data_IF_340923041770
#
_entry.id   IF_340923041770
#
_cell.length_a   1.000
_cell.length_b   1.000
_cell.length_c   1.000
_cell.angle_alpha   90.00
_cell.angle_beta   90.00
_cell.angle_gamma   90.00
#
_symmetry.space_group_name_H-M   'P 1'
#
loop_
_entity.id
_entity.type
_entity.pdbx_description
1 polymer ?
#
# COMPACT_ATOMS: atom_id res chain seq x y z
N UNK A 1 -9.65 -21.93 5.08
CA UNK A 1 -9.17 -20.57 5.58
C UNK A 1 -9.82 -18.71 5.31
N UNK A 2 -9.96 -19.07 3.93
CA UNK A 2 -10.31 -17.21 3.81
C UNK A 2 -12.13 -17.03 4.24
N UNK A 3 -12.47 -18.39 4.64
CA UNK A 3 -13.69 -17.26 5.41
C UNK A 3 -13.67 -16.83 6.66
N UNK A 4 -13.14 -17.31 7.33
CA UNK A 4 -12.82 -17.09 8.88
C UNK A 4 -11.83 -16.06 8.76
N UNK A 5 -10.95 -15.62 7.46
CA UNK A 5 -10.76 -14.07 7.75
C UNK A 5 -11.58 -13.27 7.60
N UNK A 6 -12.61 -13.33 6.49
CA UNK A 6 -13.91 -12.35 5.97
C UNK A 6 -15.03 -11.92 7.43
N UNK A 7 -15.05 -13.46 8.42
CA UNK A 7 -15.41 -13.15 9.09
C UNK A 7 -15.31 -12.27 10.34
N UNK A 8 -13.45 -12.57 10.78
CA UNK A 8 -12.75 -11.73 11.59
C UNK A 8 -13.22 -10.31 11.12
N UNK A 9 -12.62 -9.64 10.05
CA UNK A 9 -12.85 -8.90 9.23
C UNK A 9 -13.85 -7.62 9.39
N UNK A 10 -15.30 -8.53 9.55
CA UNK A 10 -16.25 -7.96 9.78
C UNK A 10 -16.63 -7.80 11.27
N UNK A 11 -16.68 -8.19 12.07
CA UNK A 11 -16.40 -8.03 13.60
C UNK A 11 -15.64 -7.13 14.06
N UNK A 12 -14.69 -7.00 13.60
CA UNK A 12 -13.65 -5.66 13.79
C UNK A 12 -14.44 -4.33 13.10
N UNK A 13 -14.67 -4.58 12.06
CA UNK A 13 -15.38 -3.08 10.92
C UNK A 13 -16.72 -3.07 11.68
N UNK A 14 -16.96 -4.11 12.31
CA UNK A 14 -18.55 -3.76 12.71
C UNK A 14 -18.40 -2.91 14.21
N UNK A 15 -16.92 -3.68 14.94
CA UNK A 15 -17.22 -2.50 16.28
C UNK A 15 -16.44 -1.22 15.74
N UNK A 16 -15.71 -0.82 14.72
CA UNK A 16 -15.12 0.93 14.65
C UNK A 16 -16.49 1.14 14.44
N UNK A 17 -17.22 0.90 13.29
CA UNK A 17 -18.30 1.56 13.05
C UNK A 17 -19.17 2.16 13.93
N UNK A 18 -19.43 0.86 15.24
CA UNK A 18 -20.34 1.18 16.50
C UNK A 18 -19.40 2.44 17.18
N UNK A 19 -18.14 2.24 17.63
CA UNK A 19 -17.28 3.30 18.29
C UNK A 19 -17.39 5.11 17.36
N UNK A 20 -17.47 4.40 15.61
CA UNK A 20 -17.63 6.31 15.05
C UNK A 20 -19.27 6.56 15.44
N UNK A 21 -19.79 5.53 15.47
CA UNK A 21 -21.56 6.36 15.91
C UNK A 21 -21.39 6.85 17.21
N UNK A 22 -20.93 6.26 18.01
CA UNK A 22 -21.33 6.30 19.40
C UNK A 22 -20.53 7.90 19.76
N UNK A 23 -19.86 7.93 19.15
CA UNK A 23 -19.47 9.75 19.02
C UNK A 23 -19.60 10.42 17.60
N UNK A 24 -20.55 9.80 17.17
CA UNK A 24 -21.64 11.06 16.49
C UNK A 24 -22.62 11.59 17.14
N UNK A 25 -22.80 13.15 17.04
CA UNK A 25 -23.95 14.01 17.65
C UNK A 25 -25.03 13.84 16.46
N UNK A 26 -26.20 14.18 16.56
CA UNK A 26 -27.27 13.94 16.19
C UNK A 26 -27.49 14.92 15.25
N UNK A 27 -26.75 16.16 14.73
CA UNK A 27 -26.13 17.43 14.38
C UNK A 27 -25.48 16.44 13.32
N UNK A 28 -24.26 15.66 13.72
CA UNK A 28 -23.58 14.75 12.65
C UNK A 28 -24.21 13.92 11.68
N UNK A 29 -25.25 12.82 12.80
CA UNK A 29 -25.77 12.39 12.09
C UNK A 29 -26.70 12.82 10.77
N UNK A 30 -27.53 14.09 11.11
CA UNK A 30 -28.61 14.87 10.49
C UNK A 30 -27.72 14.84 9.03
N UNK A 31 -26.51 15.87 9.36
CA UNK A 31 -25.70 15.89 8.39
C UNK A 31 -25.06 14.95 7.09
N UNK A 32 -24.84 13.84 7.59
CA UNK A 32 -24.26 12.60 7.07
C UNK A 32 -25.36 12.21 6.48
N UNK A 33 -27.07 12.20 6.99
CA UNK A 33 -27.99 11.86 5.86
C UNK A 33 -28.26 12.32 4.59
N UNK A 34 -27.29 14.19 4.69
CA UNK A 34 -27.98 14.94 3.72
C UNK A 34 -26.87 14.45 2.47
N UNK A 35 -25.33 13.98 2.67
CA UNK A 35 -24.35 13.09 2.38
C UNK A 35 -24.76 11.86 1.28
N UNK A 36 -25.91 11.59 2.07
CA UNK A 36 -26.36 9.80 1.32
C UNK A 36 -27.32 10.13 0.99
N UNK A 37 -27.85 11.18 -0.39
CA UNK A 37 -29.21 11.09 -1.12
C UNK A 37 -29.50 9.66 -1.99
N UNK A 38 -28.63 9.35 -1.79
CA UNK A 38 -29.08 7.35 -2.56
C UNK A 38 -29.73 6.80 -1.82
N UNK A 39 -29.80 6.93 -0.26
CA UNK A 39 -30.64 5.97 0.51
C UNK A 39 -31.67 6.42 0.56
N UNK A 40 -32.22 7.52 0.25
CA UNK A 40 -34.21 7.48 -0.30
C UNK A 40 -34.41 8.12 1.17
N UNK A 41 -35.00 8.97 1.22
CA UNK A 41 -35.49 10.05 2.06
C UNK A 41 -36.92 9.12 2.84
N UNK A 42 -37.48 8.21 3.02
CA UNK A 42 -38.11 7.00 3.31
C UNK A 42 -36.97 5.98 4.39
N UNK A 43 -36.17 6.28 3.94
CA UNK A 43 -35.10 5.13 4.54
C UNK A 43 -34.18 6.59 5.72
N UNK A 44 -33.82 7.36 5.64
CA UNK A 44 -33.33 8.43 5.93
C UNK A 44 -34.34 8.72 6.98
N UNK A 45 -35.55 8.78 6.98
CA UNK A 45 -36.35 8.91 8.13
C UNK A 45 -36.45 8.29 9.25
N UNK A 46 -36.31 7.31 9.12
CA UNK A 46 -36.00 5.97 10.15
C UNK A 46 -35.12 5.83 10.61
N UNK A 47 -33.68 6.26 9.89
CA UNK A 47 -32.30 6.12 10.69
C UNK A 47 -32.06 7.29 12.13
N UNK A 48 -31.93 6.88 13.17
CA UNK A 48 -31.89 7.57 14.25
C UNK A 48 -30.16 7.61 14.80
N UNK A 49 -29.65 6.90 14.40
CA UNK A 49 -28.16 6.35 14.99
C UNK A 49 -27.79 6.70 13.83
N UNK A 50 -25.91 6.94 13.94
CA UNK A 50 -25.18 6.62 12.60
C UNK A 50 -25.23 5.69 12.54
N UNK A 51 -25.07 4.17 13.32
CA UNK A 51 -25.00 2.94 12.99
C UNK A 51 -26.10 2.48 11.85
N UNK A 52 -27.13 2.52 11.97
CA UNK A 52 -28.28 2.77 11.06
C UNK A 52 -27.72 3.09 9.41
N UNK A 53 -27.15 4.25 9.79
CA UNK A 53 -26.91 4.46 8.47
C UNK A 53 -25.81 3.59 7.86
N UNK A 54 -24.45 3.40 8.50
CA UNK A 54 -23.84 2.57 8.46
C UNK A 54 -24.00 1.46 7.54
N UNK A 55 -25.45 0.37 8.24
CA UNK A 55 -25.83 -0.71 7.41
C UNK A 55 -26.24 -0.64 6.34
N UNK A 56 -27.10 0.35 6.45
CA UNK A 56 -27.71 0.72 4.92
C UNK A 56 -26.48 1.08 3.85
N UNK A 57 -25.71 1.76 4.52
CA UNK A 57 -24.38 1.77 2.92
C UNK A 57 -23.59 0.37 3.05
N UNK A 58 -23.54 -0.19 4.07
CA UNK A 58 -22.98 -1.71 3.59
C UNK A 58 -23.98 -2.50 3.06
N UNK A 59 -25.32 -2.39 3.33
CA UNK A 59 -26.26 -3.41 2.54
C UNK A 59 -26.02 -2.91 1.21
N UNK A 60 -25.97 -1.92 0.46
CA UNK A 60 -25.62 -1.40 -0.92
C UNK A 60 -24.15 -1.46 -1.61
N UNK A 61 -23.37 -2.17 -0.59
CA UNK A 61 -21.74 -2.67 -0.95
C UNK A 61 -21.08 -0.95 -1.56
N UNK A 62 -21.78 -0.01 -0.63
CA UNK A 62 -21.09 1.41 -0.74
C UNK A 62 -19.62 1.95 0.31
N UNK A 63 -20.05 1.12 1.84
CA UNK A 63 -18.83 0.60 2.63
C UNK A 63 -18.69 -0.95 3.38
N UNK A 64 -16.89 -1.06 3.46
CA UNK A 64 -17.13 -2.04 4.02
C UNK A 64 -16.04 -2.69 4.50
N UNK A 65 -15.13 -3.75 4.86
CA UNK A 65 -14.42 -3.90 5.53
C UNK A 65 -12.81 -3.30 4.69
N UNK A 66 -12.91 -4.04 3.01
CA UNK A 66 -11.74 -3.78 2.17
C UNK A 66 -12.21 -2.43 1.62
N UNK A 67 -13.30 -1.53 2.16
CA UNK A 67 -13.80 -0.01 1.04
C UNK A 67 -14.46 0.74 2.45
N UNK A 68 -13.27 1.89 3.00
CA UNK A 68 -13.94 2.56 3.62
C UNK A 68 -13.70 3.57 3.55
N UNK A 69 -13.07 4.14 2.19
CA UNK A 69 -12.87 5.60 1.69
C UNK A 69 -14.46 6.59 1.14
N UNK A 70 -15.33 6.06 1.08
CA UNK A 70 -16.73 6.87 0.68
C UNK A 70 -16.90 7.21 2.73
N UNK A 71 -16.62 6.08 3.51
CA UNK A 71 -17.18 6.79 4.80
C UNK A 71 -16.32 7.59 5.34
N UNK A 72 -14.62 7.86 5.00
CA UNK A 72 -13.94 8.78 5.52
C UNK A 72 -13.64 9.92 4.77
N UNK A 73 -14.49 9.98 3.41
CA UNK A 73 -15.28 11.18 2.62
C UNK A 73 -16.07 12.04 3.15
N UNK A 74 -17.05 11.02 3.72
CA UNK A 74 -18.79 11.11 3.94
C UNK A 74 -18.29 12.08 6.24
N UNK A 75 -17.10 11.41 6.48
CA UNK A 75 -16.53 11.96 7.93
C UNK A 75 -15.88 13.29 7.68
N UNK A 76 -15.04 13.09 6.79
CA UNK A 76 -14.74 14.51 5.96
C UNK A 76 -15.62 16.02 5.84
N UNK A 77 -16.49 15.60 5.17
CA UNK A 77 -17.31 16.35 4.78
C UNK A 77 -18.14 17.58 5.57
N UNK A 78 -18.65 16.45 6.95
CA UNK A 78 -19.22 16.82 8.33
C UNK A 78 -17.97 17.14 9.23
N UNK A 79 -16.70 17.55 8.92
CA UNK A 79 -15.68 18.43 9.39
C UNK A 79 -15.10 17.05 10.89
N UNK A 80 -15.72 16.14 10.74
CA UNK A 80 -15.40 14.90 12.14
C UNK A 80 -14.10 14.19 11.93
N UNK A 81 -13.22 15.05 11.13
CA UNK A 81 -11.66 14.37 10.79
C UNK A 81 -10.87 13.85 12.59
N UNK A 82 -11.47 14.11 13.60
CA UNK A 82 -11.30 13.58 14.81
C UNK A 82 -11.74 11.76 14.74
N UNK A 83 -12.75 11.83 13.88
CA UNK A 83 -13.36 10.43 13.55
C UNK A 83 -12.48 9.58 13.02
N UNK A 84 -11.61 10.34 12.07
CA UNK A 84 -10.32 9.92 10.80
C UNK A 84 -9.70 8.44 11.25
N UNK A 85 -9.70 9.43 12.62
CA UNK A 85 -8.11 8.25 13.41
C UNK A 85 -8.78 7.25 13.77
N UNK A 86 -10.15 6.62 13.75
CA UNK A 86 -10.47 5.40 14.39
C UNK A 86 -10.53 4.66 13.39
N UNK A 87 -11.11 5.45 11.74
CA UNK A 87 -10.76 4.24 10.69
C UNK A 87 -9.47 4.30 10.52
N UNK A 88 -8.53 5.23 10.78
CA UNK A 88 -6.96 4.87 10.36
C UNK A 88 -6.22 3.66 11.40
N UNK A 89 -6.75 3.57 12.49
CA UNK A 89 -6.48 2.80 13.42
C UNK A 89 -6.88 1.27 13.44
N UNK A 90 -8.54 1.27 12.85
CA UNK A 90 -9.01 -0.05 12.34
C UNK A 90 -8.17 -0.46 10.73
N UNK A 91 -8.15 0.63 10.09
CA UNK A 91 -6.78 0.50 8.81
C UNK A 91 -5.36 -0.25 9.64
N UNK A 92 -5.34 -0.02 10.48
CA UNK A 92 -3.86 -0.28 10.82
C UNK A 92 -4.04 -1.82 11.77
N UNK A 93 -5.26 -1.84 12.53
CA UNK A 93 -5.21 -3.10 12.94
C UNK A 93 -5.64 -4.32 12.18
N UNK A 94 -6.38 -4.00 11.03
CA UNK A 94 -7.13 -5.26 9.63
C UNK A 94 -6.17 -5.35 8.77
N UNK A 95 -5.29 -4.50 8.06
CA UNK A 95 -4.34 -4.35 7.14
C UNK A 95 -2.90 -3.77 8.19
N UNK A 96 -2.01 -4.76 7.60
CA UNK A 96 -0.91 -4.33 8.19
C UNK A 96 -0.38 -3.47 6.94
N UNK A 97 -0.62 -2.76 6.37
CA UNK A 97 -0.40 -2.14 5.05
C UNK A 97 -1.22 -1.12 4.54
N UNK A 98 -0.80 0.33 4.92
CA UNK A 98 -1.67 1.52 3.91
C UNK A 98 -1.86 1.59 2.77
N UNK A 99 -2.51 1.89 2.06
CA UNK A 99 -2.60 1.39 0.51
C UNK A 99 -2.19 2.91 -0.52
N UNK A 100 -1.75 3.85 0.34
CA UNK A 100 -0.82 5.17 -0.50
C UNK A 100 0.51 5.88 -0.04
N UNK A 101 0.82 4.68 0.81
CA UNK A 101 2.61 5.14 0.62
C UNK A 101 3.13 3.89 0.11
N UNK A 102 4.58 3.77 -0.62
CA UNK A 102 4.85 3.21 -0.98
C UNK A 102 5.31 2.04 0.21
N UNK A 103 5.32 1.38 0.35
CA UNK A 103 4.62 0.04 1.39
C UNK A 103 6.47 0.17 2.34
N UNK A 104 6.66 1.11 3.66
CA UNK A 104 7.56 1.47 4.14
C UNK A 104 8.40 -0.24 4.15
N UNK A 105 7.84 -1.59 4.41
CA UNK A 105 8.27 -2.40 4.25
C UNK A 105 8.51 -2.91 2.56
N UNK A 106 7.72 -2.68 1.66
CA UNK A 106 7.78 -2.69 0.08
C UNK A 106 9.26 -1.76 -0.24
N UNK A 107 9.43 -0.88 0.76
CA UNK A 107 10.94 0.39 -0.30
C UNK A 107 11.87 -0.37 0.73
N UNK A 108 11.72 -0.85 2.29
CA UNK A 108 12.88 -1.75 2.55
C UNK A 108 13.15 -3.12 2.08
N UNK A 109 12.19 -3.89 1.28
CA UNK A 109 12.74 -4.68 0.76
C UNK A 109 13.31 -4.87 -0.80
N UNK A 110 13.20 -3.76 -0.81
CA UNK A 110 13.84 -3.28 -2.25
C UNK A 110 14.79 -2.60 -2.29
N UNK A 111 15.18 -2.01 -0.78
CA UNK A 111 16.45 -1.40 -0.04
C UNK A 111 17.38 -2.41 -0.13
N UNK A 112 17.12 -3.62 0.62
CA UNK A 112 17.67 -4.77 1.28
C UNK A 112 18.14 -5.27 -0.24
N UNK A 113 17.12 -5.77 -0.96
CA UNK A 113 17.34 -6.53 -2.78
C UNK A 113 18.79 -5.49 -2.91
N UNK A 114 18.88 -4.21 -2.73
CA UNK A 114 19.54 -3.26 -3.32
C UNK A 114 20.62 -3.51 -2.99
N UNK A 115 20.96 -3.36 -1.48
CA UNK A 115 22.64 -3.99 -0.78
C UNK A 115 23.00 -4.83 -1.31
N UNK A 116 22.30 -6.35 -1.60
CA UNK A 116 22.84 -7.47 -1.69
C UNK A 116 23.39 -7.11 -3.16
N UNK A 117 22.91 -6.60 -4.14
CA UNK A 117 22.95 -6.84 -5.75
C UNK A 117 23.84 -5.41 -5.66
N UNK A 118 24.10 -4.98 -4.96
CA UNK A 118 25.48 -3.64 -4.86
C UNK A 118 26.32 -4.50 -4.75
N UNK A 119 26.71 -5.55 -3.65
CA UNK A 119 27.41 -6.08 -3.16
C UNK A 119 28.05 -7.37 -4.25
N UNK A 120 27.19 -7.87 -5.03
CA UNK A 120 27.40 -8.89 -5.36
C UNK A 120 27.17 -9.04 -6.87
N UNK A 121 26.32 -7.72 -7.57
CA UNK A 121 26.05 -7.49 -9.20
C UNK A 121 27.35 -7.54 -10.13
N UNK A 122 28.34 -6.84 -9.60
CA UNK A 122 29.68 -6.22 -10.19
C UNK A 122 29.48 -5.39 -11.45
N UNK A 123 30.60 -6.30 -12.52
CA UNK A 123 30.69 -5.63 -13.69
C UNK A 123 29.37 -6.30 -14.77
N UNK A 124 28.56 -6.89 -14.27
CA UNK A 124 26.88 -7.23 -14.71
C UNK A 124 25.67 -6.08 -14.89
N UNK A 125 26.19 -5.56 -14.38
CA UNK A 125 25.24 -3.91 -14.08
C UNK A 125 24.62 -3.48 -15.51
N UNK A 126 25.42 -3.44 -16.35
CA UNK A 126 25.11 -3.06 -17.54
C UNK A 126 23.44 -3.95 -17.85
N UNK A 127 23.89 -4.92 -17.99
CA UNK A 127 23.53 -6.32 -18.44
C UNK A 127 21.65 -6.01 -17.73
N UNK A 128 21.91 -6.14 -16.31
CA UNK A 128 21.38 -5.53 -15.57
C UNK A 128 20.24 -4.56 -15.70
N UNK A 129 20.73 -3.31 -16.07
CA UNK A 129 20.08 -2.11 -16.28
C UNK A 129 19.21 -2.18 -17.62
N UNK A 130 19.89 -3.05 -19.07
CA UNK A 130 19.15 -3.43 -19.82
C UNK A 130 17.44 -4.04 -19.57
N UNK A 131 18.11 -5.00 -18.83
CA UNK A 131 17.09 -5.81 -18.26
C UNK A 131 15.90 -5.20 -17.89
N UNK A 132 16.35 -4.33 -16.74
CA UNK A 132 15.40 -3.15 -15.86
C UNK A 132 14.58 -2.60 -16.75
N UNK A 133 14.86 -2.38 -18.27
CA UNK A 133 14.42 -1.64 -19.34
C UNK A 133 15.14 -0.01 -19.40
N UNK A 134 16.30 -0.14 -18.81
CA UNK A 134 16.69 1.31 -19.18
C UNK A 134 17.77 1.23 -20.36
N UNK A 135 17.46 2.67 -21.17
CA UNK A 135 17.84 2.63 -21.87
C UNK A 135 19.75 3.16 -21.93
N UNK A 136 20.52 1.98 -23.58
CA UNK A 136 21.59 2.59 -23.31
C UNK A 136 22.56 3.78 -22.79
N UNK A 137 21.93 4.78 -23.24
CA UNK A 137 22.39 6.23 -22.97
C UNK A 137 22.12 6.80 -21.58
N UNK A 138 21.08 6.12 -20.72
CA UNK A 138 20.94 6.23 -19.35
C UNK A 138 22.18 5.44 -18.66
N UNK A 139 22.61 4.26 -19.28
CA UNK A 139 23.41 2.94 -18.70
C UNK A 139 25.31 3.89 -18.82
N UNK A 140 25.26 4.42 -19.89
CA UNK A 140 26.65 5.09 -20.31
C UNK A 140 26.69 6.34 -19.76
N UNK A 141 25.54 7.34 -19.18
CA UNK A 141 26.11 8.46 -18.18
C UNK A 141 26.09 7.92 -16.54
N UNK A 142 25.43 6.69 -16.60
CA UNK A 142 25.47 6.45 -15.07
C UNK A 142 27.34 6.07 -15.02
N UNK A 143 27.93 5.08 -16.21
CA UNK A 143 29.15 4.93 -15.78
C UNK A 143 30.38 5.98 -16.47
N UNK A 144 30.19 6.92 -17.17
CA UNK A 144 30.73 7.92 -16.99
C UNK A 144 31.10 8.98 -15.73
N UNK A 145 29.29 9.13 -15.28
CA UNK A 145 29.88 9.90 -14.23
C UNK A 145 30.55 9.28 -12.84
N UNK A 146 29.94 7.41 -12.79
CA UNK A 146 30.92 6.60 -11.61
C UNK A 146 32.13 5.79 -11.83
N UNK A 147 32.75 5.98 -13.25
CA UNK A 147 33.45 5.18 -13.81
C UNK A 147 34.67 3.92 -12.71
N UNK A 148 34.63 4.82 -11.96
CA UNK A 148 36.04 4.18 -10.59
C UNK A 148 34.99 3.71 -9.79
N UNK A 149 33.94 3.27 -9.74
CA UNK A 149 32.98 2.63 -8.65
C UNK A 149 31.89 1.85 -8.96
N UNK A 150 31.88 0.38 -8.90
CA UNK A 150 30.87 -0.77 -9.51
C UNK A 150 29.51 -0.06 -8.63
N UNK A 151 30.10 0.21 -7.36
CA UNK A 151 28.79 0.02 -6.56
C UNK A 151 27.73 0.89 -6.30
N UNK A 152 28.53 1.88 -6.76
CA UNK A 152 28.05 3.28 -7.07
C UNK A 152 27.12 3.20 -8.04
N UNK A 153 27.57 2.66 -9.32
CA UNK A 153 27.24 2.13 -10.50
C UNK A 153 25.49 1.41 -10.43
N UNK A 154 25.86 0.57 -9.66
CA UNK A 154 24.33 -0.24 -9.31
C UNK A 154 23.37 0.52 -8.54
N UNK A 155 24.16 1.21 -7.59
CA UNK A 155 23.24 2.15 -6.99
C UNK A 155 22.52 3.23 -7.75
N UNK A 156 23.15 3.79 -8.43
CA UNK A 156 22.29 4.49 -9.22
C UNK A 156 21.40 3.97 -10.52
N UNK A 157 21.72 3.22 -10.77
CA UNK A 157 21.06 2.54 -11.60
C UNK A 157 19.70 2.13 -11.38
N UNK A 158 19.32 1.81 -9.88
CA UNK A 158 18.40 0.80 -9.17
C UNK A 158 17.27 2.24 -8.87
N UNK A 159 18.26 3.35 -8.48
CA UNK A 159 17.41 4.53 -8.37
C UNK A 159 16.91 5.29 -9.45
N UNK A 160 17.48 5.26 -10.24
CA UNK A 160 17.13 5.63 -12.23
C UNK A 160 15.59 4.68 -12.08
N UNK A 161 16.05 3.31 -11.98
CA UNK A 161 15.08 2.39 -12.06
C UNK A 161 13.83 2.43 -11.12
N UNK A 162 13.94 2.97 -10.16
CA UNK A 162 12.58 3.49 -8.95
C UNK A 162 12.25 4.68 -9.48
N UNK A 163 13.20 5.56 -9.74
CA UNK A 163 12.62 6.28 -10.45
C UNK A 163 11.48 6.72 -11.65
N UNK A 164 11.74 5.86 -12.56
CA UNK A 164 11.12 5.58 -14.04
C UNK A 164 9.88 4.52 -14.26
N UNK A 165 9.81 3.63 -12.35
CA UNK A 165 8.61 2.86 -12.24
C UNK A 165 7.66 3.35 -11.17
N UNK A 166 8.07 4.15 -10.48
CA UNK A 166 7.18 5.22 -9.68
C UNK A 166 6.45 3.80 -8.53
N UNK A 167 5.54 3.84 -8.71
CA UNK A 167 4.66 3.10 -7.87
C UNK A 167 4.72 1.34 -8.08
N UNK A 168 5.11 1.00 -9.59
CA UNK A 168 5.18 -0.34 -9.67
C UNK A 168 6.60 -0.87 -9.76
N UNK A 169 7.25 -0.13 -8.97
CA UNK A 169 8.52 -1.02 -8.64
C UNK A 169 8.62 -1.52 -7.29
N UNK A 170 8.55 -3.32 -8.07
CA UNK A 170 8.82 -3.96 -7.31
C UNK A 170 10.18 -5.51 -6.71
N UNK A 171 10.39 -5.62 -5.29
CA UNK A 171 11.62 -6.37 -5.47
C UNK A 171 11.62 -7.59 -6.59
N UNK A 172 10.47 -8.03 -7.37
CA UNK A 172 10.41 -9.33 -8.08
C UNK A 172 10.66 -8.90 -9.11
N UNK A 173 10.80 -7.94 -9.53
CA UNK A 173 11.41 -7.35 -10.82
C UNK A 173 12.72 -7.43 -11.27
N UNK A 174 13.37 -6.90 -9.69
CA UNK A 174 14.89 -7.04 -9.38
C UNK A 174 15.20 -8.48 -8.95
N UNK A 175 14.30 -9.32 -8.99
CA UNK A 175 14.85 -10.67 -8.79
C UNK A 175 15.07 -11.44 -10.26
N UNK A 176 13.78 -10.71 -10.72
CA UNK A 176 13.59 -11.84 -12.06
C UNK A 176 14.50 -11.29 -13.07
N UNK A 177 15.16 -9.45 -13.37
CA UNK A 177 15.97 -9.54 -14.30
C UNK A 177 17.45 -9.96 -13.42
N UNK A 178 17.47 -10.53 -12.36
CA UNK A 178 18.80 -11.00 -12.06
C UNK A 178 19.00 -12.27 -12.43
N UNK A 179 17.76 -13.18 -12.45
CA UNK A 179 18.09 -14.46 -13.13
C UNK A 179 18.37 -14.46 -14.66
N UNK A 180 17.55 -13.51 -15.10
CA UNK A 180 17.63 -13.19 -16.64
C UNK A 180 19.01 -12.95 -16.69
N UNK A 181 20.10 -12.42 -16.05
CA UNK A 181 21.32 -11.80 -16.05
C UNK A 181 22.07 -13.29 -15.42
N UNK A 182 21.30 -14.49 -15.09
CA UNK A 182 22.22 -15.66 -14.99
C UNK A 182 23.26 -15.02 -13.29
N UNK A 183 22.59 -14.48 -12.84
CA UNK A 183 23.26 -13.96 -11.23
C UNK A 183 22.06 -14.61 -10.37
N UNK A 184 21.66 -16.02 -10.13
CA UNK A 184 21.02 -16.73 -9.73
C UNK A 184 21.23 -16.99 -8.18
N UNK A 185 22.58 -17.15 -7.84
CA UNK A 185 23.06 -16.79 -6.92
C UNK A 185 22.63 -15.71 -5.86
N UNK A 186 22.67 -14.08 -6.61
CA UNK A 186 22.37 -12.89 -5.75
C UNK A 186 20.90 -13.12 -5.70
N UNK A 187 20.06 -13.40 -6.54
CA UNK A 187 18.88 -13.37 -6.63
C UNK A 187 18.43 -14.25 -5.53
N UNK A 188 18.79 -15.65 -5.38
CA UNK A 188 18.71 -16.29 -4.16
C UNK A 188 19.42 -16.07 -2.94
N UNK A 189 19.98 -15.29 -2.87
CA UNK A 189 20.44 -14.44 -1.75
C UNK A 189 19.08 -12.96 -1.05
N UNK A 190 18.99 -12.52 -1.97
CA UNK A 190 17.89 -11.53 -2.03
C UNK A 190 16.45 -12.35 -1.59
N UNK A 191 16.45 -13.58 -1.86
CA UNK A 191 15.13 -14.04 -1.38
C UNK A 191 15.30 -14.13 -0.12
N UNK A 192 16.10 -14.73 -0.08
CA UNK A 192 16.66 -15.51 1.35
C UNK A 192 16.38 -14.50 2.70
N UNK A 193 16.72 -13.11 2.57
CA UNK A 193 16.82 -11.97 3.31
C UNK A 193 15.90 -11.14 3.38
N UNK A 194 14.80 -11.51 2.57
CA UNK A 194 13.33 -11.16 2.12
C UNK A 194 12.04 -11.81 3.09
N UNK A 195 12.97 -13.20 3.09
CA UNK A 195 12.05 -14.42 4.21
C UNK A 195 12.59 -14.35 5.33
N UNK A 196 13.75 -13.98 5.82
CA UNK A 196 14.50 -13.61 7.33
C UNK A 196 13.82 -12.04 7.70
N UNK A 197 13.39 -11.49 6.92
CA UNK A 197 12.65 -10.18 6.87
C UNK A 197 11.49 -10.18 7.75
N UNK A 198 10.48 -11.30 6.69
CA UNK A 198 9.04 -11.61 6.98
C UNK A 198 8.80 -12.56 8.27
N UNK A 199 9.99 -13.49 8.99
CA UNK A 199 9.58 -14.23 9.62
C UNK A 199 9.73 -13.76 11.04
N UNK A 200 9.65 -12.38 11.10
CA UNK A 200 10.17 -11.42 12.60
C UNK A 200 8.33 -11.03 12.92
#
# INVERSE_FOLDING_TARGET
>A
MLAFKHIMDNSKFRAMLLTISDKLTEDNVTNLKFLCPEIGKKKLEKINKGIDLFECLIERAAIGPDNTELLRRHLNQIGQTVLLNIIDDYERGVTGSPPDVPDPEAREKINIATEVIVEHLGKKWRQFGRKLGLQDTQLEGIQEKHSRDLEEQVRELIKQWMKMRRENARVEDLIKALRDCKQNLTADLVEKNLKELGAH
#
